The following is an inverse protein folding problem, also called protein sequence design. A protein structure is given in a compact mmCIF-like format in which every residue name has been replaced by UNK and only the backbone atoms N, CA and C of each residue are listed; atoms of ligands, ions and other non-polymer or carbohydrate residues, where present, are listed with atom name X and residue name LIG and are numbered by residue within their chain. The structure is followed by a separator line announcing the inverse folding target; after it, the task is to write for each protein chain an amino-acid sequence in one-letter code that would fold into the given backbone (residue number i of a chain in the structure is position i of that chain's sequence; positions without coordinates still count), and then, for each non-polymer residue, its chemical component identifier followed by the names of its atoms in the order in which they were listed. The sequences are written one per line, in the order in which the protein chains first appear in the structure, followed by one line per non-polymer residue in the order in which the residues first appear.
data_IF_185209438454
#
_entry.id   IF_185209438454
#
_cell.length_a   1.000
_cell.length_b   1.000
_cell.length_c   1.000
_cell.angle_alpha   90.00
_cell.angle_beta   90.00
_cell.angle_gamma   90.00
#
_symmetry.space_group_name_H-M   'P 1'
#
loop_
_entity.id
_entity.type
_entity.pdbx_description
1 polymer ?
#
# COMPACT_ATOMS: atom_id res chain seq x y z
N UNK A 1 52.04 31.90 -16.95
CA UNK A 1 51.67 30.48 -17.37
C UNK A 1 51.31 29.30 -16.51
N UNK A 2 52.89 29.42 -16.33
CA UNK A 2 52.81 27.82 -15.06
C UNK A 2 52.44 28.58 -13.58
N UNK A 3 51.86 29.34 -13.56
CA UNK A 3 51.34 29.79 -12.01
C UNK A 3 49.92 29.44 -12.16
N UNK A 4 49.13 30.36 -13.24
CA UNK A 4 47.69 30.24 -13.66
C UNK A 4 47.34 28.74 -14.12
N UNK A 5 48.18 27.44 -14.19
CA UNK A 5 47.81 26.22 -14.55
C UNK A 5 48.03 25.53 -12.89
N UNK A 6 48.56 26.12 -12.17
CA UNK A 6 48.99 25.35 -10.74
C UNK A 6 47.98 26.06 -9.87
N UNK A 7 46.86 27.34 -9.86
CA UNK A 7 45.58 27.73 -9.54
C UNK A 7 44.17 26.94 -9.89
N UNK A 8 44.14 26.58 -10.88
CA UNK A 8 43.39 25.84 -11.78
C UNK A 8 43.43 24.51 -11.71
N UNK A 9 44.52 23.51 -11.17
CA UNK A 9 44.27 22.35 -10.96
C UNK A 9 44.21 22.14 -9.05
N UNK A 10 44.50 23.62 -8.88
CA UNK A 10 43.95 23.34 -7.40
C UNK A 10 42.54 23.60 -6.77
N UNK A 11 41.52 24.43 -7.79
CA UNK A 11 40.45 24.54 -7.78
C UNK A 11 40.08 23.30 -8.21
N UNK A 12 40.18 22.69 -9.71
CA UNK A 12 39.59 21.26 -10.00
C UNK A 12 39.54 20.58 -9.10
N UNK A 13 40.85 20.12 -7.82
CA UNK A 13 41.07 18.89 -7.19
C UNK A 13 39.75 19.29 -5.81
N UNK A 14 39.57 20.55 -5.37
CA UNK A 14 38.61 20.70 -4.34
C UNK A 14 36.94 20.82 -4.73
N UNK A 15 36.94 21.18 -6.26
CA UNK A 15 35.96 19.91 -6.58
C UNK A 15 35.59 18.79 -6.99
N UNK A 16 36.49 18.10 -6.98
CA UNK A 16 35.91 16.56 -6.78
C UNK A 16 35.79 16.12 -5.50
N UNK A 17 36.07 16.44 -4.59
CA UNK A 17 35.29 16.60 -3.11
C UNK A 17 34.28 16.75 -2.70
N UNK A 18 33.46 17.42 -3.67
CA UNK A 18 32.19 18.23 -3.27
C UNK A 18 30.87 17.38 -3.90
N UNK A 19 31.28 16.11 -4.32
CA UNK A 19 30.31 15.20 -5.27
C UNK A 19 29.39 14.08 -4.06
N UNK A 20 30.01 13.74 -2.88
CA UNK A 20 29.54 12.44 -2.00
C UNK A 20 29.04 13.01 -0.83
N UNK A 21 27.90 14.02 -0.53
CA UNK A 21 27.36 14.82 0.34
C UNK A 21 25.35 14.61 -0.31
N UNK A 22 25.14 13.42 -1.35
CA UNK A 22 23.72 13.34 -1.24
C UNK A 22 23.43 12.20 -1.09
N UNK A 23 23.64 11.64 -0.15
CA UNK A 23 23.50 9.99 -0.09
C UNK A 23 22.17 10.60 1.62
N UNK A 24 22.84 11.01 2.52
CA UNK A 24 22.07 11.14 3.49
C UNK A 24 20.75 11.94 3.96
N UNK A 25 20.74 12.77 3.10
CA UNK A 25 19.28 13.79 2.93
C UNK A 25 18.13 13.04 2.04
N UNK A 26 18.58 11.67 1.17
CA UNK A 26 17.19 11.31 0.03
C UNK A 26 16.91 10.04 1.42
N UNK A 27 17.88 9.71 2.32
CA UNK A 27 18.04 8.35 3.18
C UNK A 27 16.86 9.04 4.64
N UNK A 28 17.22 10.01 5.25
CA UNK A 28 16.30 10.80 6.32
C UNK A 28 14.96 11.62 5.83
N UNK A 29 14.48 11.62 4.72
CA UNK A 29 13.52 11.88 4.09
C UNK A 29 11.91 10.53 3.91
N UNK A 30 13.06 9.46 3.80
CA UNK A 30 12.36 8.22 3.80
C UNK A 30 12.28 7.65 4.97
N UNK A 31 13.26 8.18 6.33
CA UNK A 31 12.57 7.16 7.07
C UNK A 31 11.94 8.08 8.14
N UNK A 32 11.63 9.56 7.85
CA UNK A 32 10.48 10.47 8.58
C UNK A 32 9.22 9.41 8.87
N UNK A 33 8.76 9.35 10.13
CA UNK A 33 7.68 8.69 11.19
C UNK A 33 6.72 9.15 10.54
N UNK A 34 6.21 8.80 9.66
CA UNK A 34 4.14 9.16 9.32
C UNK A 34 3.15 9.23 10.36
N UNK A 35 3.59 8.94 11.95
CA UNK A 35 2.77 9.24 12.82
C UNK A 35 3.68 9.13 14.22
N UNK A 36 3.36 9.52 15.30
CA UNK A 36 3.88 9.67 16.77
C UNK A 36 2.95 8.64 16.83
N UNK A 37 4.07 7.19 16.93
CA UNK A 37 3.85 5.43 17.93
C UNK A 37 3.50 6.39 19.62
N UNK A 38 2.50 6.28 20.34
CA UNK A 38 2.31 6.47 21.48
C UNK A 38 2.48 5.62 22.48
N UNK A 39 3.57 4.53 22.30
CA UNK A 39 4.05 3.72 23.67
C UNK A 39 3.06 3.81 24.85
N UNK A 40 2.22 3.56 25.14
CA UNK A 40 1.25 3.65 26.55
C UNK A 40 2.32 2.64 27.18
N UNK A 41 3.03 3.14 28.19
CA UNK A 41 3.64 2.83 28.95
C UNK A 41 2.85 1.56 29.85
N UNK A 42 3.17 0.70 30.31
CA UNK A 42 2.62 -0.60 30.61
C UNK A 42 2.06 -0.41 32.03
N UNK A 43 0.58 -0.27 32.35
CA UNK A 43 0.42 -0.30 33.65
C UNK A 43 -0.64 -1.57 33.48
N UNK A 44 -0.15 -2.83 34.09
CA UNK A 44 -0.69 -4.23 33.80
C UNK A 44 -2.08 -4.18 34.52
N UNK A 45 -3.50 -4.95 34.06
CA UNK A 45 -3.76 -5.70 34.85
C UNK A 45 -4.69 -6.36 33.41
N UNK A 46 -4.78 -8.12 33.42
CA UNK A 46 -5.50 -9.15 33.84
C UNK A 46 -6.11 -8.90 31.86
N UNK A 47 -5.21 -10.28 31.73
CA UNK A 47 -5.70 -11.14 30.68
C UNK A 47 -6.86 -12.21 31.10
N UNK A 48 -8.22 -11.90 31.12
CA UNK A 48 -9.37 -12.80 31.17
C UNK A 48 -10.06 -12.81 29.81
N UNK A 49 -10.23 -13.94 29.26
CA UNK A 49 -10.57 -14.49 28.06
C UNK A 49 -11.81 -14.20 28.16
N UNK A 50 -12.24 -12.95 27.18
CA UNK A 50 -13.89 -12.86 26.55
C UNK A 50 -13.65 -11.76 25.63
N UNK A 51 -14.89 -11.85 24.80
CA UNK A 51 -14.89 -11.47 23.62
C UNK A 51 -15.44 -10.09 24.04
N UNK A 52 -14.73 -9.04 23.51
CA UNK A 52 -15.85 -7.51 23.29
C UNK A 52 -14.73 -6.80 22.41
N UNK A 53 -15.17 -6.42 21.42
CA UNK A 53 -15.00 -5.12 20.14
C UNK A 53 -14.64 -3.86 21.03
N UNK A 54 -13.50 -3.51 20.94
CA UNK A 54 -13.64 -2.06 21.28
C UNK A 54 -12.94 -1.13 19.82
N UNK A 55 -13.96 -0.57 19.82
CA UNK A 55 -14.48 0.52 18.84
C UNK A 55 -13.55 1.65 19.23
N UNK A 56 -12.27 2.11 18.35
CA UNK A 56 -11.98 3.38 18.70
C UNK A 56 -12.09 3.94 17.31
N UNK A 57 -12.80 4.95 17.57
CA UNK A 57 -13.05 5.91 16.87
C UNK A 57 -11.55 7.02 16.25
N UNK A 58 -11.03 6.49 16.06
CA UNK A 58 -9.79 7.67 15.22
C UNK A 58 -10.81 8.46 14.49
N UNK A 59 -9.70 9.84 13.96
CA UNK A 59 -10.68 11.25 13.51
C UNK A 59 -10.62 10.43 11.94
N UNK A 60 -12.02 9.78 11.67
CA UNK A 60 -12.20 9.16 10.41
C UNK A 60 -12.32 10.09 9.14
N UNK A 61 -11.01 10.44 8.53
CA UNK A 61 -11.26 10.38 7.16
C UNK A 61 -11.98 8.68 6.92
N UNK A 62 -12.92 8.91 6.37
CA UNK A 62 -14.27 7.78 6.29
C UNK A 62 -14.06 6.80 5.25
N UNK A 63 -12.68 5.95 5.98
CA UNK A 63 -11.96 5.09 4.78
C UNK A 63 -13.05 4.59 4.80
N UNK A 64 -13.30 4.51 2.79
CA UNK A 64 -14.57 3.35 2.59
C UNK A 64 -14.04 2.08 2.85
N UNK A 65 -15.18 1.01 3.47
CA UNK A 65 -14.98 -0.61 3.91
C UNK A 65 -14.44 -0.92 2.30
N UNK A 66 -13.05 -1.87 2.66
CA UNK A 66 -11.99 -2.38 1.70
C UNK A 66 -11.14 -1.56 1.42
N UNK A 67 -10.74 -0.57 1.46
CA UNK A 67 -9.81 0.55 0.67
C UNK A 67 -8.52 0.19 1.22
N UNK A 68 -8.48 -0.05 2.56
CA UNK A 68 -7.24 -0.36 3.14
C UNK A 68 -6.75 -1.55 2.56
N UNK A 69 -7.38 -2.74 2.75
CA UNK A 69 -6.85 -3.88 1.90
C UNK A 69 -6.38 -4.05 0.04
N UNK A 70 -7.44 -3.45 -0.36
CA UNK A 70 -7.31 -2.71 -1.97
C UNK A 70 -5.63 -1.64 -2.14
N UNK A 71 -5.60 -0.28 -1.62
CA UNK A 71 -4.54 0.26 -1.51
C UNK A 71 -3.09 -0.81 -1.50
N UNK A 72 -3.40 -1.82 -0.62
CA UNK A 72 -2.34 -2.45 0.01
C UNK A 72 -1.86 -3.50 -0.85
N UNK A 73 -2.97 -4.14 -1.34
CA UNK A 73 -2.65 -5.55 -2.02
C UNK A 73 -2.99 -6.13 -3.10
N UNK A 74 -4.46 -4.95 -3.42
CA UNK A 74 -4.94 -5.51 -4.71
C UNK A 74 -4.61 -4.09 -6.00
N UNK A 75 -4.14 -3.03 -5.09
CA UNK A 75 -3.72 -1.86 -6.33
C UNK A 75 -3.00 -2.12 -7.37
N UNK A 76 -1.84 -2.98 -7.32
CA UNK A 76 -0.76 -2.97 -8.04
C UNK A 76 -1.04 -3.59 -9.26
N UNK A 77 -2.20 -4.60 -9.36
CA UNK A 77 -2.43 -4.94 -10.55
C UNK A 77 -3.91 -4.51 -10.75
N UNK A 78 -4.92 -4.22 -10.10
CA UNK A 78 -5.99 -3.73 -10.18
C UNK A 78 -6.54 -2.05 -11.01
N UNK A 79 -5.38 -0.87 -10.06
CA UNK A 79 -5.48 -0.23 -10.29
C UNK A 79 -5.60 0.42 -12.09
N UNK A 80 -4.56 -0.63 -12.78
CA UNK A 80 -4.29 0.14 -14.45
C UNK A 80 -4.80 -1.30 -15.26
N UNK A 81 -5.10 -2.37 -14.55
CA UNK A 81 -5.58 -3.55 -15.28
C UNK A 81 -4.36 -4.29 -15.96
N UNK A 82 -3.35 -4.24 -15.04
CA UNK A 82 -2.08 -5.21 -15.20
C UNK A 82 -2.22 -6.60 -15.91
N UNK A 83 -1.50 -7.24 -16.45
CA UNK A 83 -2.27 -8.78 -16.57
C UNK A 83 -3.37 -8.56 -17.16
N UNK A 84 -4.20 -8.08 -17.92
CA UNK A 84 -5.68 -7.96 -17.96
C UNK A 84 -6.51 -8.43 -16.72
N UNK A 85 -6.24 -7.81 -15.99
CA UNK A 85 -6.79 -7.75 -14.14
C UNK A 85 -8.24 -6.76 -14.66
N UNK A 86 -9.05 -6.65 -14.30
CA UNK A 86 -10.23 -5.89 -14.10
C UNK A 86 -9.72 -4.23 -13.47
N UNK A 87 -10.13 -3.74 -13.99
CA UNK A 87 -9.71 -1.63 -13.57
C UNK A 87 -10.82 -1.57 -12.48
N UNK A 88 -10.15 -0.77 -11.39
CA UNK A 88 -10.95 -0.25 -10.31
C UNK A 88 -12.17 0.73 -11.03
N UNK A 89 -13.25 0.03 -10.29
CA UNK A 89 -14.02 0.62 -10.66
C UNK A 89 -14.56 1.33 -12.30
N UNK A 90 -14.26 0.30 -13.28
CA UNK A 90 -14.35 0.15 -14.73
C UNK A 90 -15.30 -0.61 -14.65
N UNK A 91 -16.46 0.00 -15.37
CA UNK A 91 -18.30 0.04 -15.72
C UNK A 91 -17.68 -1.44 -16.65
N UNK A 92 -17.02 -1.06 -17.39
CA UNK A 92 -16.71 -1.72 -18.78
C UNK A 92 -16.26 -3.22 -18.40
N UNK A 93 -15.17 -3.42 -17.49
CA UNK A 93 -14.44 -4.57 -17.22
C UNK A 93 -15.60 -5.24 -16.36
N UNK A 94 -16.03 -4.42 -15.26
CA UNK A 94 -16.60 -5.23 -14.17
C UNK A 94 -18.30 -5.74 -14.84
N UNK A 95 -19.61 -5.34 -15.65
CA UNK A 95 -20.40 -5.40 -15.71
C UNK A 95 -20.62 -6.56 -16.42
N UNK A 96 -19.93 -7.21 -17.38
CA UNK A 96 -19.92 -8.72 -18.10
C UNK A 96 -19.72 -9.81 -16.79
N UNK A 97 -18.64 -9.55 -15.62
CA UNK A 97 -18.11 -10.51 -14.86
C UNK A 97 -19.50 -10.39 -13.63
N UNK A 98 -19.74 -9.53 -13.37
CA UNK A 98 -21.51 -9.06 -12.35
C UNK A 98 -22.40 -9.82 -13.15
N UNK A 99 -22.75 -10.05 -14.71
CA UNK A 99 -23.52 -10.78 -15.10
C UNK A 99 -23.59 -11.64 -15.19
N UNK A 100 -22.29 -12.69 -14.92
CA UNK A 100 -22.13 -14.30 -14.76
C UNK A 100 -21.80 -14.06 -13.42
N UNK A 101 -21.52 -13.38 -12.52
CA UNK A 101 -21.12 -13.81 -11.40
C UNK A 101 -21.47 -13.25 -10.28
N UNK A 102 -21.84 -13.77 -8.82
CA UNK A 102 -22.62 -13.01 -7.67
C UNK A 102 -21.14 -12.62 -6.81
N UNK A 103 -21.16 -11.84 -5.70
CA UNK A 103 -20.31 -11.42 -5.26
C UNK A 103 -19.39 -11.95 -4.20
N UNK A 104 -19.64 -12.94 -4.08
CA UNK A 104 -19.51 -14.44 -3.19
C UNK A 104 -18.73 -15.11 -4.62
N UNK A 105 -18.67 -15.42 -5.54
CA UNK A 105 -18.16 -16.20 -6.50
C UNK A 105 -17.21 -15.72 -7.02
N UNK A 106 -17.15 -14.07 -6.88
CA UNK A 106 -15.69 -13.04 -7.13
C UNK A 106 -14.42 -13.51 -5.90
N UNK A 107 -15.34 -13.55 -4.36
CA UNK A 107 -15.15 -14.17 -3.43
C UNK A 107 -14.03 -15.11 -3.65
N UNK A 108 -15.22 -16.16 -3.79
CA UNK A 108 -14.22 -17.68 -3.97
C UNK A 108 -12.90 -17.93 -5.34
N UNK A 109 -13.16 -16.31 -6.33
CA UNK A 109 -12.18 -16.80 -7.53
C UNK A 109 -10.99 -15.89 -6.84
N UNK A 110 -11.00 -14.61 -5.90
CA UNK A 110 -10.14 -14.15 -5.12
C UNK A 110 -9.24 -14.96 -4.36
N UNK A 111 -9.99 -16.00 -3.40
CA UNK A 111 -9.47 -16.93 -2.64
C UNK A 111 -8.60 -17.81 -3.46
N UNK A 112 -9.39 -18.43 -4.17
CA UNK A 112 -8.38 -19.42 -4.96
C UNK A 112 -7.14 -19.22 -6.02
N UNK A 113 -7.60 -17.80 -6.24
CA UNK A 113 -6.85 -17.50 -7.27
C UNK A 113 -7.48 -17.81 -9.11
N UNK A 114 -6.89 -16.74 -9.42
CA UNK A 114 -7.64 -17.26 -11.40
C UNK A 114 -6.61 -16.40 -12.26
N UNK A 115 -6.23 -17.17 -13.44
CA UNK A 115 -4.89 -16.66 -14.22
C UNK A 115 -3.61 -16.06 -13.21
N UNK A 116 -3.78 -14.96 -13.77
CA UNK A 116 -2.38 -13.94 -13.58
C UNK A 116 -2.90 -13.53 -11.83
N UNK A 117 -4.09 -14.20 -11.37
CA UNK A 117 -4.16 -13.18 -10.32
C UNK A 117 -4.19 -14.63 -8.96
N UNK A 118 -2.97 -14.16 -8.08
CA UNK A 118 -2.43 -14.93 -6.65
C UNK A 118 -4.09 -15.54 -6.03
N UNK A 119 -3.66 -16.23 -5.34
CA UNK A 119 -4.37 -16.58 -4.32
C UNK A 119 -4.63 -15.09 -2.77
N UNK A 120 -5.55 -15.20 -2.53
CA UNK A 120 -6.31 -14.13 -1.57
C UNK A 120 -5.91 -12.44 -2.24
N UNK A 121 -5.54 -12.73 -3.49
CA UNK A 121 -4.49 -11.21 -3.67
C UNK A 121 -3.78 -10.95 -3.14
N UNK A 122 -2.81 -12.15 -2.89
CA UNK A 122 -1.21 -12.29 -1.49
C UNK A 122 -1.56 -11.56 -0.51
N UNK A 123 -3.07 -11.23 -0.29
CA UNK A 123 -3.28 -11.25 1.28
C UNK A 123 -3.38 -12.78 2.27
N UNK A 124 -2.52 -12.97 2.83
CA UNK A 124 -2.60 -14.52 3.01
C UNK A 124 -2.86 -14.41 5.02
N UNK A 125 -3.09 -13.24 4.87
CA UNK A 125 -3.72 -12.78 7.01
C UNK A 125 -4.84 -12.08 6.64
N UNK A 126 -5.38 -11.83 5.09
CA UNK A 126 -6.99 -11.43 5.00
C UNK A 126 -8.27 -12.40 5.81
N UNK A 127 -8.88 -11.82 6.19
CA UNK A 127 -10.33 -12.69 6.55
C UNK A 127 -11.03 -12.87 5.24
N UNK A 128 -11.90 -13.34 4.86
CA UNK A 128 -12.72 -13.51 3.95
C UNK A 128 -13.82 -12.38 3.71
N UNK A 129 -14.20 -11.99 5.26
CA UNK A 129 -15.04 -10.39 4.80
C UNK A 129 -13.91 -9.08 4.77
N UNK A 130 -12.26 -9.36 5.03
CA UNK A 130 -11.94 -8.17 4.39
C UNK A 130 -11.91 -8.11 3.05
N UNK A 131 -11.28 -9.64 2.91
CA UNK A 131 -11.11 -9.86 1.10
C UNK A 131 -12.79 -9.03 0.32
N UNK A 132 -13.98 -9.61 0.97
CA UNK A 132 -14.80 -9.41 0.36
C UNK A 132 -15.07 -7.64 0.31
N UNK A 133 -15.11 -7.04 1.20
CA UNK A 133 -14.99 -5.53 1.27
C UNK A 133 -14.17 -4.77 0.60
N UNK A 134 -12.90 -5.41 0.16
CA UNK A 134 -11.96 -5.16 -0.85
C UNK A 134 -12.66 -5.57 -2.13
N UNK A 135 -13.30 -6.70 -2.40
CA UNK A 135 -14.02 -7.12 -3.70
C UNK A 135 -14.87 -5.75 -3.89
N UNK A 136 -15.74 -5.25 -3.04
CA UNK A 136 -16.47 -4.47 -3.14
C UNK A 136 -16.56 -3.18 -3.69
N UNK A 137 -15.10 -2.58 -2.67
CA UNK A 137 -14.59 -1.09 -2.93
C UNK A 137 -14.38 -0.99 -4.31
N UNK A 138 -13.29 -2.19 -4.83
CA UNK A 138 -13.14 -2.46 -6.60
C UNK A 138 -14.13 -2.34 -7.50
N UNK A 139 -15.57 -2.47 -7.61
CA UNK A 139 -16.37 -2.71 -8.01
C UNK A 139 -16.93 -0.68 -8.16
N UNK A 140 -17.75 -0.69 -9.63
CA UNK A 140 -18.16 0.61 -10.14
C UNK A 140 -19.26 1.02 -8.70
N UNK A 141 -19.51 2.24 -8.57
CA UNK A 141 -20.46 2.85 -7.35
C UNK A 141 -21.55 3.23 -8.82
N UNK A 142 -22.35 2.73 -8.01
CA UNK A 142 -24.07 2.67 -9.07
C UNK A 142 -24.39 3.83 -8.41
#
# INVERSE_FOLDING_TARGET
MRLNIALILSFFSIMLFAMDEVDEQQILQRIQPVGKVRVQEEQGNNIEAGATKTTVVDSKSKKEPGQDIYDKYCSVCHRDGLAGAPKFQSEADWKPRLASKKIDDLLASAIKGLNAMPAKGTCMDCSDAELKAAIQYMLPKS
#
